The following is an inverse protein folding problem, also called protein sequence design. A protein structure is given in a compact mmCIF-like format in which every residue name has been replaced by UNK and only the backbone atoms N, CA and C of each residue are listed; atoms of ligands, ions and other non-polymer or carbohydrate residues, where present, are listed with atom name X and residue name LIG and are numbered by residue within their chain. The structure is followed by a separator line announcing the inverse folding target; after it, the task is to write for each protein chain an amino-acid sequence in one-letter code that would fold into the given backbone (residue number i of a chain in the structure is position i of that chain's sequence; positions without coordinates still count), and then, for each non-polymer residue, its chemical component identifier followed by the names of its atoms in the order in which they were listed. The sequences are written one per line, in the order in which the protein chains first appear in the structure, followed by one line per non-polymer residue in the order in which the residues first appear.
data_IF_933033142100
#
_entry.id   IF_933033142100
#
_cell.length_a   1.000
_cell.length_b   1.000
_cell.length_c   1.000
_cell.angle_alpha   90.00
_cell.angle_beta   90.00
_cell.angle_gamma   90.00
#
_symmetry.space_group_name_H-M   'P 1'
#
loop_
_entity.id
_entity.type
_entity.pdbx_description
1 polymer ?
#
# COMPACT_ATOMS: atom_id res chain seq x y z
N UNK A 1 36.48 10.42 15.90
CA UNK A 1 35.88 9.96 14.58
C UNK A 1 34.58 10.05 14.40
N UNK A 2 34.18 10.20 12.61
CA UNK A 2 32.88 10.55 12.80
C UNK A 2 32.17 9.22 13.22
N UNK A 3 31.55 8.62 13.49
CA UNK A 3 30.15 8.00 13.64
C UNK A 3 29.53 7.82 12.41
N UNK A 4 29.70 6.98 11.81
CA UNK A 4 28.70 6.51 10.65
C UNK A 4 27.28 6.68 11.13
N UNK A 5 26.60 7.01 10.96
CA UNK A 5 25.19 6.28 11.23
C UNK A 5 24.72 6.36 9.93
N UNK A 6 24.10 4.46 10.16
CA UNK A 6 23.49 4.29 8.93
C UNK A 6 22.23 5.29 8.56
N UNK A 7 22.59 5.93 7.32
CA UNK A 7 22.11 6.76 6.75
C UNK A 7 20.61 6.12 6.16
N UNK A 8 19.23 6.79 6.46
CA UNK A 8 18.23 6.36 6.41
C UNK A 8 18.07 6.84 4.48
N UNK A 9 17.42 6.06 4.03
CA UNK A 9 17.13 6.21 2.23
C UNK A 9 16.29 7.72 2.73
N UNK A 10 16.46 8.44 1.14
CA UNK A 10 15.53 9.61 1.12
C UNK A 10 14.51 9.42 0.91
N UNK A 11 13.29 10.02 1.76
CA UNK A 11 11.65 9.82 1.80
C UNK A 11 11.44 10.69 1.06
N UNK A 12 10.64 11.41 0.46
CA UNK A 12 9.82 12.16 0.02
C UNK A 12 9.17 12.85 1.34
N UNK A 13 9.19 14.56 1.53
CA UNK A 13 8.41 15.00 2.16
C UNK A 13 7.43 15.17 2.58
N UNK A 14 6.56 15.29 3.96
CA UNK A 14 4.98 14.64 4.15
C UNK A 14 4.38 15.33 3.20
N UNK A 15 4.53 16.72 2.73
CA UNK A 15 4.01 18.09 2.02
C UNK A 15 3.82 17.17 0.79
N UNK A 16 4.47 16.36 -0.15
CA UNK A 16 4.09 15.57 -1.22
C UNK A 16 3.51 14.25 -0.33
N UNK A 17 3.73 13.72 0.26
CA UNK A 17 2.88 12.48 0.37
C UNK A 17 1.62 12.75 1.50
N UNK A 18 0.46 13.68 0.84
CA UNK A 18 -0.07 14.55 1.58
C UNK A 18 -2.11 13.27 1.42
N UNK A 19 -1.92 12.05 0.95
CA UNK A 19 -3.39 11.94 0.57
C UNK A 19 -3.27 10.79 2.09
N UNK A 20 -4.70 10.21 1.79
CA UNK A 20 -5.32 9.39 2.65
C UNK A 20 -6.04 8.28 2.07
N UNK A 21 -5.80 7.29 2.09
CA UNK A 21 -6.60 6.26 2.37
C UNK A 21 -7.25 5.09 3.27
N UNK A 22 -8.21 4.84 2.94
CA UNK A 22 -8.66 3.40 3.97
C UNK A 22 -8.30 1.98 3.48
N UNK A 23 -7.73 1.13 4.79
CA UNK A 23 -7.19 -0.12 4.20
C UNK A 23 -7.98 -0.65 5.47
N UNK A 24 -9.06 -2.01 4.56
CA UNK A 24 -9.90 -2.59 4.51
C UNK A 24 -10.31 -4.00 4.37
N UNK A 25 -9.89 -4.72 5.90
CA UNK A 25 -9.68 -5.95 6.05
C UNK A 25 -11.02 -6.17 6.37
N UNK A 26 -11.65 -7.83 5.80
CA UNK A 26 -12.38 -8.50 6.71
C UNK A 26 -11.93 -9.20 8.02
N UNK A 27 -13.16 -9.29 9.10
CA UNK A 27 -12.49 -9.88 9.91
C UNK A 27 -13.19 -11.38 10.25
N UNK A 28 -13.42 -11.71 8.97
CA UNK A 28 -14.08 -13.08 8.62
C UNK A 28 -15.53 -13.40 9.91
N UNK A 29 -15.87 -12.29 10.02
CA UNK A 29 -17.52 -12.38 10.53
C UNK A 29 -18.53 -11.84 9.73
N UNK A 30 -19.84 -12.40 9.58
CA UNK A 30 -20.68 -12.23 8.85
C UNK A 30 -21.49 -11.10 9.59
N UNK A 31 -22.72 -10.49 9.37
CA UNK A 31 -23.85 -10.04 10.09
C UNK A 31 -25.02 -10.95 9.74
N UNK A 32 -26.29 -10.50 10.43
CA UNK A 32 -26.98 -11.09 10.21
C UNK A 32 -27.78 -11.47 8.67
N UNK A 33 -26.81 -10.62 8.22
CA UNK A 33 -27.60 -10.29 6.55
C UNK A 33 -26.34 -11.02 5.85
N UNK A 34 -25.71 -11.70 6.32
CA UNK A 34 -24.46 -12.38 5.74
C UNK A 34 -23.91 -11.50 5.23
N UNK A 35 -23.45 -10.30 5.32
CA UNK A 35 -22.55 -9.42 5.11
C UNK A 35 -21.42 -9.37 5.61
N UNK A 36 -20.32 -9.28 5.26
CA UNK A 36 -18.65 -9.62 5.98
C UNK A 36 -18.55 -8.43 6.47
N UNK A 37 -18.22 -8.50 8.22
CA UNK A 37 -17.43 -7.39 9.06
C UNK A 37 -16.13 -7.43 8.12
N UNK A 38 -16.01 -5.77 8.48
CA UNK A 38 -14.60 -4.70 7.84
C UNK A 38 -14.20 -4.35 9.12
N UNK A 39 -12.92 -4.31 9.14
CA UNK A 39 -12.00 -3.53 9.80
C UNK A 39 -11.23 -2.30 9.15
N UNK A 40 -11.63 -1.20 9.45
CA UNK A 40 -10.94 -0.23 8.42
C UNK A 40 -10.17 0.56 9.26
N UNK A 41 -9.09 0.86 8.72
CA UNK A 41 -7.84 1.26 9.15
C UNK A 41 -7.59 2.86 8.34
N UNK A 42 -7.79 3.82 8.59
CA UNK A 42 -7.33 5.09 8.03
C UNK A 42 -5.38 5.46 8.03
N UNK A 43 -5.20 5.32 6.96
CA UNK A 43 -3.68 5.42 6.45
C UNK A 43 -3.72 6.97 6.09
N UNK A 44 -2.61 7.51 6.94
CA UNK A 44 -2.30 9.24 6.15
C UNK A 44 -1.02 9.06 5.93
N UNK A 45 -0.98 10.21 5.50
CA UNK A 45 0.47 10.65 4.54
C UNK A 45 0.72 9.52 3.55
N UNK A 46 0.12 9.04 2.49
CA UNK A 46 0.87 8.27 1.84
C UNK A 46 0.26 8.75 0.09
N UNK A 47 0.55 8.37 -0.68
CA UNK A 47 0.66 8.97 -2.45
C UNK A 47 0.05 7.81 -3.33
N UNK A 48 -1.32 8.00 -3.34
CA UNK A 48 -1.99 6.98 -4.56
C UNK A 48 -1.54 7.72 -6.10
N UNK A 49 -1.11 7.16 -6.64
CA UNK A 49 -1.26 7.08 -7.87
C UNK A 49 -1.75 6.60 -9.09
N UNK A 50 -2.93 7.14 -9.90
CA UNK A 50 -3.45 6.54 -11.04
C UNK A 50 -2.48 5.88 -11.82
N UNK A 51 -2.18 4.52 -12.23
CA UNK A 51 -1.70 4.30 -13.17
C UNK A 51 -2.24 3.11 -13.69
N UNK A 52 -2.60 2.98 -14.98
CA UNK A 52 -2.53 1.26 -15.27
C UNK A 52 -1.35 0.38 -15.42
N UNK A 53 -1.31 -0.84 -15.06
CA UNK A 53 -0.45 -1.51 -15.02
C UNK A 53 -0.85 -2.77 -15.98
N UNK A 54 -0.36 -3.18 -17.08
CA UNK A 54 -0.36 -4.31 -17.65
C UNK A 54 0.70 -5.60 -17.74
N UNK A 55 0.04 -6.60 -17.71
CA UNK A 55 0.93 -7.75 -18.17
C UNK A 55 0.59 -8.53 -19.57
N UNK A 56 1.94 -8.97 -20.29
CA UNK A 56 1.42 -9.53 -21.17
C UNK A 56 2.07 -8.71 -21.98
N UNK A 57 2.13 -9.15 -23.71
CA UNK A 57 2.78 -8.77 -24.44
C UNK A 57 1.54 -8.76 -26.20
N UNK A 58 1.28 -7.70 -27.08
CA UNK A 58 0.58 -7.64 -28.27
C UNK A 58 -0.84 -7.59 -27.28
N UNK A 59 -1.43 -8.26 -27.95
CA UNK A 59 -3.19 -9.06 -27.85
C UNK A 59 -3.20 -9.70 -26.58
N UNK A 60 -2.36 -10.01 -25.95
CA UNK A 60 -2.30 -11.00 -24.96
C UNK A 60 -2.26 -9.87 -23.37
N UNK A 61 -2.55 -8.73 -23.45
CA UNK A 61 -2.40 -7.69 -22.28
C UNK A 61 -3.37 -7.70 -21.49
N UNK A 62 -2.83 -7.62 -20.36
CA UNK A 62 -4.41 -7.95 -19.73
C UNK A 62 -3.77 -6.88 -18.21
N UNK A 63 -4.81 -5.91 -17.83
CA UNK A 63 -4.86 -4.94 -16.68
C UNK A 63 -4.32 -5.82 -15.59
N UNK A 64 -3.49 -5.54 -14.99
CA UNK A 64 -3.19 -6.23 -13.21
C UNK A 64 -3.76 -4.97 -12.05
N UNK A 65 -3.12 -4.04 -12.54
CA UNK A 65 -3.73 -3.06 -11.47
C UNK A 65 -4.15 -1.63 -12.09
N UNK A 66 -4.77 -0.53 -11.48
CA UNK A 66 -5.17 0.77 -11.98
C UNK A 66 -4.40 2.09 -11.02
N UNK A 67 -4.01 1.32 -10.38
CA UNK A 67 -3.23 2.32 -9.20
C UNK A 67 -2.00 1.67 -8.34
N UNK A 68 -1.43 2.61 -8.02
CA UNK A 68 -0.45 2.54 -6.91
C UNK A 68 -0.29 3.14 -5.61
N UNK A 69 -0.60 2.53 -4.75
CA UNK A 69 -0.54 3.08 -3.67
C UNK A 69 1.02 2.95 -3.21
N UNK A 70 1.72 4.07 -2.14
CA UNK A 70 2.69 4.08 -1.71
C UNK A 70 3.04 4.52 -0.30
N UNK A 71 3.27 3.63 0.29
CA UNK A 71 3.22 3.49 1.79
C UNK A 71 5.17 4.05 1.98
N UNK A 72 5.02 4.94 3.04
CA UNK A 72 6.59 5.47 3.57
C UNK A 72 6.78 5.30 4.87
N UNK A 73 7.63 4.16 5.15
CA UNK A 73 7.82 3.69 6.52
C UNK A 73 7.98 5.21 7.38
N UNK A 74 8.81 6.15 6.76
CA UNK A 74 9.24 7.42 7.87
C UNK A 74 7.90 8.28 7.99
N UNK A 75 6.88 8.70 7.09
CA UNK A 75 5.94 9.77 7.08
C UNK A 75 4.92 8.92 6.73
N UNK A 76 3.97 8.18 6.61
CA UNK A 76 2.70 7.61 6.51
C UNK A 76 2.45 6.89 7.89
N UNK A 77 1.51 7.06 8.47
CA UNK A 77 0.92 6.56 9.46
C UNK A 77 -0.47 6.28 9.62
N UNK A 78 -1.06 5.07 10.37
CA UNK A 78 0.16 4.31 10.95
C UNK A 78 1.04 3.19 9.70
N UNK A 79 2.21 2.92 10.09
CA UNK A 79 2.67 2.03 9.34
C UNK A 79 2.49 0.62 9.58
N UNK A 80 1.27 -0.08 9.12
CA UNK A 80 0.83 -1.46 8.97
C UNK A 80 2.17 -2.43 8.32
N UNK A 81 2.16 -3.55 8.37
CA UNK A 81 2.98 -4.53 7.85
C UNK A 81 2.21 -4.83 7.11
N UNK A 82 2.26 -5.15 5.51
CA UNK A 82 1.96 -6.23 4.52
C UNK A 82 2.40 -7.27 4.33
N UNK A 83 1.53 -8.29 4.16
CA UNK A 83 1.89 -9.80 3.84
C UNK A 83 1.46 -10.17 2.75
N UNK A 84 1.79 -10.94 2.08
CA UNK A 84 1.17 -12.08 0.80
C UNK A 84 -0.15 -12.07 0.99
N UNK A 85 -0.25 -12.70 2.65
CA UNK A 85 -1.69 -12.71 2.30
C UNK A 85 -2.48 -11.61 3.13
N UNK A 86 -2.35 -10.45 2.45
CA UNK A 86 -2.78 -9.15 2.45
C UNK A 86 -3.40 -8.97 1.74
N UNK A 87 -2.75 -9.46 0.30
CA UNK A 87 -3.76 -9.74 -1.10
C UNK A 87 -5.20 -9.67 -1.00
N UNK A 88 -5.88 -9.32 -1.38
CA UNK A 88 -7.31 -9.65 -1.86
C UNK A 88 -7.84 -8.16 -0.67
N UNK A 89 -7.28 -8.35 -0.07
CA UNK A 89 -7.94 -6.62 1.23
C UNK A 89 -7.96 -5.53 0.16
N UNK A 90 -9.18 -4.65 0.74
CA UNK A 90 -8.94 -3.66 -0.04
C UNK A 90 -8.44 -2.03 0.53
N UNK A 91 -8.12 -1.12 -0.68
CA UNK A 91 -8.06 -0.04 -0.19
C UNK A 91 -9.07 0.78 -1.20
N UNK A 92 -9.56 1.34 0.27
CA UNK A 92 -10.52 2.96 -0.22
C UNK A 92 -9.89 4.05 -0.56
N UNK A 93 -9.89 4.69 -1.73
CA UNK A 93 -9.61 6.08 -2.04
C UNK A 93 -10.37 6.96 -2.63
N UNK A 94 -11.27 8.01 -2.44
CA UNK A 94 -11.85 8.82 -2.60
C UNK A 94 -13.21 7.79 -2.94
N UNK A 95 -13.78 7.30 -1.65
CA UNK A 95 -15.03 6.61 -2.60
C UNK A 95 -15.14 5.62 -3.20
N UNK A 96 -13.64 5.26 -3.99
CA UNK A 96 -13.66 3.92 -4.52
C UNK A 96 -13.01 3.02 -3.95
N UNK A 97 -13.41 1.39 -4.10
CA UNK A 97 -12.75 0.44 -3.46
C UNK A 97 -11.78 -0.03 -4.37
N UNK A 98 -10.52 -0.37 -4.08
CA UNK A 98 -9.83 -1.36 -4.85
C UNK A 98 -9.34 -2.57 -4.28
N UNK A 99 -8.92 -3.40 -4.97
CA UNK A 99 -8.57 -4.56 -4.63
C UNK A 99 -6.40 -4.71 -5.02
N UNK A 100 -6.58 -5.13 -3.74
CA UNK A 100 -4.71 -5.20 -3.36
C UNK A 100 -4.51 -6.56 -4.08
N UNK A 101 -3.80 -6.22 -5.19
CA UNK A 101 -3.44 -7.54 -5.98
C UNK A 101 -2.19 -8.08 -5.97
N UNK A 102 -0.89 -6.97 -5.93
CA UNK A 102 0.18 -7.18 -5.56
C UNK A 102 1.08 -5.99 -4.36
N UNK A 103 2.21 -6.67 -3.68
CA UNK A 103 2.50 -5.91 -2.56
C UNK A 103 4.14 -5.87 -2.74
N UNK A 104 4.94 -4.87 -2.91
CA UNK A 104 6.04 -5.06 -3.46
C UNK A 104 6.51 -4.10 -1.89
N UNK A 105 7.45 -4.94 -1.28
CA UNK A 105 7.91 -4.45 0.18
C UNK A 105 9.54 -3.95 -0.18
N UNK A 106 9.70 -2.65 -0.41
CA UNK A 106 11.49 -2.27 -0.45
C UNK A 106 11.72 -2.15 0.57
N UNK A 107 13.28 -2.67 1.09
CA UNK A 107 13.61 -2.36 2.52
C UNK A 107 15.07 -1.41 2.33
N UNK A 108 15.47 -0.83 3.42
CA UNK A 108 16.90 -0.40 3.44
C UNK A 108 17.98 -1.07 3.72
N UNK A 109 18.79 -1.59 2.34
CA UNK A 109 19.77 -2.31 2.47
C UNK A 109 20.98 -1.80 3.39
N UNK A 110 20.86 -0.80 4.35
CA UNK A 110 21.85 -0.90 5.28
C UNK A 110 21.12 -1.19 6.90
N UNK A 111 19.93 -1.52 6.55
CA UNK A 111 19.12 -1.75 8.11
C UNK A 111 18.31 -2.87 8.04
N UNK A 112 17.88 -3.26 6.89
CA UNK A 112 16.96 -4.07 6.57
C UNK A 112 15.47 -3.88 7.03
N UNK A 113 15.29 -2.64 7.44
CA UNK A 113 14.19 -2.11 8.04
C UNK A 113 13.13 -1.78 6.62
N UNK A 114 11.98 -1.50 6.91
CA UNK A 114 11.29 -1.66 5.61
C UNK A 114 11.35 -0.02 5.51
N UNK A 115 11.65 0.29 4.05
CA UNK A 115 11.66 1.61 3.77
C UNK A 115 10.32 2.34 2.77
N UNK A 116 9.62 1.80 2.20
CA UNK A 116 8.14 1.73 1.55
C UNK A 116 7.32 0.08 1.60
N UNK A 117 6.80 0.42 1.09
CA UNK A 117 5.59 -0.32 0.36
C UNK A 117 4.66 0.15 -0.73
N UNK A 118 4.95 -0.81 -1.91
CA UNK A 118 4.04 -0.59 -3.12
C UNK A 118 3.09 -1.45 -3.28
N UNK A 119 1.43 -1.00 -3.16
CA UNK A 119 0.62 -1.65 -3.29
C UNK A 119 -0.03 -1.52 -5.02
N UNK A 120 0.25 -2.33 -5.22
CA UNK A 120 -0.73 -2.68 -6.83
C UNK A 120 -2.03 -2.66 -6.27
N UNK A 121 -2.86 -1.85 -7.12
CA UNK A 121 -4.39 -2.03 -6.73
C UNK A 121 -5.41 -2.20 -7.63
N UNK A 122 -6.65 -2.86 -7.77
CA UNK A 122 -7.25 -3.27 -8.80
C UNK A 122 -8.77 -2.81 -9.06
#
# INVERSE_FOLDING_TARGET
MGVFKVSKLPTIPKTYANQQVIYRVSNGEKDRYGKQKTIDTIINNCVFQQETIYTGTGNSREVVANAVLFIYADVSTPLLKFYKNSQGNKIVFDGVDYTIKRIVENRNPMSNDVWNYELEVL
#
